data_IF_569086907572
#
_entry.id   IF_569086907572
#
_cell.length_a   1.000
_cell.length_b   1.000
_cell.length_c   1.000
_cell.angle_alpha   90.00
_cell.angle_beta   90.00
_cell.angle_gamma   90.00
#
_symmetry.space_group_name_H-M   'P 1'
#
loop_
_entity.id
_entity.type
_entity.pdbx_description
1 polymer ?
#
# COMPACT_ATOMS: atom_id res chain seq x y z
N UNK A 1 19.14 2.19 1.73
CA UNK A 1 17.19 1.96 1.92
C UNK A 1 17.06 1.53 0.47
N UNK A 2 16.78 0.89 -0.01
CA UNK A 2 15.92 0.36 -1.19
C UNK A 2 14.09 0.47 -1.42
N UNK A 3 13.98 0.79 -2.54
CA UNK A 3 12.83 1.00 -3.36
C UNK A 3 11.94 -0.02 -3.03
N UNK A 4 10.96 -0.18 -2.45
CA UNK A 4 9.76 -1.13 -2.30
C UNK A 4 8.10 -0.54 -3.04
N UNK A 5 7.47 -1.27 -3.96
CA UNK A 5 6.15 -1.36 -4.65
C UNK A 5 5.44 -1.66 -3.05
N UNK A 6 4.34 -1.23 -2.53
CA UNK A 6 3.36 -1.72 -1.50
C UNK A 6 2.16 -2.23 -2.27
N UNK A 7 2.02 -3.16 -2.68
CA UNK A 7 0.78 -3.81 -3.47
C UNK A 7 -0.34 -4.01 -2.69
N UNK A 8 -1.58 -3.30 -2.22
CA UNK A 8 -2.84 -4.15 -1.19
C UNK A 8 -3.87 -4.41 -2.58
N UNK A 9 -4.63 -5.72 -1.52
CA UNK A 9 -5.76 -6.11 -2.65
C UNK A 9 -6.52 -6.13 -1.40
N UNK A 10 -7.35 -5.85 -1.39
CA UNK A 10 -9.29 -6.06 -1.10
C UNK A 10 -10.33 -6.29 -1.58
N UNK A 11 -11.20 -6.72 -1.09
CA UNK A 11 -12.34 -7.13 -1.70
C UNK A 11 -13.44 -5.13 -1.39
N UNK A 12 -14.48 -5.24 -2.88
CA UNK A 12 -14.64 -3.87 -2.92
C UNK A 12 -15.47 -3.65 -1.31
N UNK A 13 -16.19 -4.52 -0.69
CA UNK A 13 -17.11 -4.53 0.26
C UNK A 13 -16.17 -4.02 1.66
N UNK A 14 -14.77 -4.02 1.25
CA UNK A 14 -13.60 -4.10 2.35
C UNK A 14 -13.06 -2.40 2.47
N UNK A 15 -13.36 -1.74 1.24
CA UNK A 15 -12.91 -0.49 1.14
C UNK A 15 -12.88 0.45 2.59
N UNK A 16 -13.98 0.51 2.95
CA UNK A 16 -14.32 1.26 4.43
C UNK A 16 -13.65 0.40 5.25
N UNK A 17 -12.97 -0.61 5.68
CA UNK A 17 -12.12 -0.92 6.71
C UNK A 17 -10.96 -0.65 6.65
N UNK A 18 -10.30 -1.16 5.12
CA UNK A 18 -8.82 -0.02 4.43
C UNK A 18 -8.83 0.95 5.21
N UNK A 19 -10.03 2.11 4.70
CA UNK A 19 -9.55 3.82 5.19
C UNK A 19 -9.68 3.67 6.52
N UNK A 20 -10.76 2.94 7.40
CA UNK A 20 -10.83 2.98 8.66
C UNK A 20 -9.45 2.33 9.46
N UNK A 21 -8.48 1.49 8.78
CA UNK A 21 -7.32 1.44 9.47
C UNK A 21 -6.68 2.18 9.80
N UNK A 22 -6.69 3.32 8.89
CA UNK A 22 -5.57 4.21 9.12
C UNK A 22 -5.92 5.47 10.17
N UNK A 23 -7.24 5.16 10.68
CA UNK A 23 -7.24 6.46 11.86
C UNK A 23 -6.36 6.43 13.69
N UNK A 24 -5.94 6.83 13.48
CA UNK A 24 -4.91 6.96 14.82
C UNK A 24 -3.64 6.54 14.35
N UNK A 25 -3.37 5.84 12.99
CA UNK A 25 -2.01 5.28 13.05
C UNK A 25 -0.96 6.25 12.75
N UNK A 26 0.05 6.40 12.94
CA UNK A 26 1.10 7.21 12.61
C UNK A 26 1.36 6.75 11.52
N UNK A 27 1.66 7.33 10.24
CA UNK A 27 2.76 6.83 8.74
C UNK A 27 2.38 8.13 7.87
N UNK A 28 3.56 8.59 7.17
CA UNK A 28 3.94 9.52 6.49
C UNK A 28 2.94 9.22 5.13
N UNK A 29 2.78 8.10 4.93
CA UNK A 29 1.70 7.57 4.03
C UNK A 29 0.55 8.35 4.15
N UNK A 30 -0.37 8.67 5.34
CA UNK A 30 -1.51 8.95 5.94
C UNK A 30 -1.56 10.40 5.46
N UNK A 31 -3.06 10.32 4.89
CA UNK A 31 -3.33 11.96 4.02
C UNK A 31 -1.80 12.49 2.79
N UNK A 32 -1.54 11.22 2.48
CA UNK A 32 -0.89 11.36 1.22
C UNK A 32 -1.44 10.65 0.14
N UNK A 33 -0.98 10.26 -1.36
CA UNK A 33 -1.72 10.34 -2.40
C UNK A 33 -1.25 8.86 -2.62
N UNK A 34 -2.22 7.96 -2.89
CA UNK A 34 -1.85 6.54 -3.13
C UNK A 34 -2.56 6.47 -4.85
N UNK A 35 -1.95 5.51 -5.37
CA UNK A 35 -2.86 5.00 -7.16
C UNK A 35 -3.44 3.45 -6.20
N UNK A 36 -5.02 3.46 -6.66
CA UNK A 36 -5.83 3.03 -6.78
C UNK A 36 -6.88 2.31 -7.07
N UNK A 37 -7.49 1.60 -7.51
CA UNK A 37 -8.46 1.05 -8.60
C UNK A 37 -10.08 1.35 -8.07
N UNK A 38 -10.13 1.56 -6.66
CA UNK A 38 -11.15 1.69 -5.87
C UNK A 38 -12.00 2.42 -6.69
N UNK A 39 -11.81 3.61 -7.14
CA UNK A 39 -12.92 4.66 -8.08
C UNK A 39 -13.42 3.81 -9.47
N UNK A 40 -12.76 2.92 -9.65
CA UNK A 40 -12.37 2.35 -10.79
C UNK A 40 -13.92 1.40 -11.54
N UNK A 41 -14.35 0.60 -9.66
CA UNK A 41 -15.21 -0.44 -9.21
C UNK A 41 -14.33 -1.67 -9.19
N UNK A 42 -15.42 -2.55 -9.54
CA UNK A 42 -15.48 -4.13 -9.69
C UNK A 42 -15.42 -4.62 -8.24
N UNK A 43 -14.87 -6.19 -8.31
CA UNK A 43 -15.06 -6.82 -6.99
C UNK A 43 -13.80 -6.78 -6.02
N UNK A 44 -12.75 -6.81 -6.61
CA UNK A 44 -11.56 -6.77 -6.21
C UNK A 44 -10.85 -5.64 -6.23
N UNK A 45 -10.34 -4.51 -5.24
CA UNK A 45 -9.46 -3.58 -5.62
C UNK A 45 -8.03 -3.54 -5.34
N UNK A 46 -7.62 -2.79 -5.65
CA UNK A 46 -5.88 -2.97 -5.63
C UNK A 46 -5.44 -1.41 -5.07
N UNK A 47 -4.42 -0.93 -4.15
CA UNK A 47 -4.08 -0.17 -3.74
C UNK A 47 -2.44 -0.22 -4.12
N UNK A 48 -1.79 0.83 -4.30
CA UNK A 48 -0.42 1.16 -4.48
C UNK A 48 0.33 2.06 -3.70
N UNK A 49 1.49 2.00 -3.08
CA UNK A 49 2.51 2.63 -2.61
C UNK A 49 3.92 2.89 -2.66
N UNK A 50 4.30 3.83 -3.06
CA UNK A 50 6.29 3.57 -3.47
C UNK A 50 6.63 4.28 -2.26
N UNK A 51 7.88 3.38 -1.02
CA UNK A 51 8.42 3.15 -0.17
C UNK A 51 10.33 3.35 0.09
N UNK A 52 10.82 3.87 0.57
CA UNK A 52 11.92 3.51 1.14
C UNK A 52 12.30 3.52 2.38
N UNK A 53 12.71 1.68 2.32
CA UNK A 53 13.03 1.14 3.12
C UNK A 53 14.08 0.26 3.73
N UNK A 54 14.89 -0.41 4.74
CA UNK A 54 15.80 -1.24 5.27
C UNK A 54 15.35 -2.99 4.31
N UNK A 55 14.14 -3.28 4.46
CA UNK A 55 13.74 -4.37 3.87
C UNK A 55 12.26 -4.82 4.13
N UNK A 56 11.77 -5.41 3.52
CA UNK A 56 10.25 -5.95 3.29
C UNK A 56 9.11 -5.66 4.41
N UNK A 57 10.05 -6.46 5.83
CA UNK A 57 9.10 -5.40 7.05
C UNK A 57 9.07 -4.35 7.70
N UNK A 58 9.91 -3.88 7.56
CA UNK A 58 10.60 -2.22 7.29
C UNK A 58 9.24 -1.37 6.44
N UNK A 59 9.19 -1.68 5.59
CA UNK A 59 8.60 -1.49 4.25
C UNK A 59 7.12 -1.74 4.55
N UNK A 60 6.47 -2.73 4.94
CA UNK A 60 5.06 -2.75 5.33
C UNK A 60 4.50 -2.63 6.93
N UNK A 61 5.85 -2.32 7.64
CA UNK A 61 5.78 -1.06 8.49
C UNK A 61 5.04 0.24 8.52
N UNK A 62 4.68 0.80 7.33
CA UNK A 62 4.46 1.93 7.02
C UNK A 62 3.16 1.87 7.00
N UNK A 63 2.36 1.00 6.66
CA UNK A 63 0.97 0.61 7.03
C UNK A 63 0.24 -0.34 7.82
N UNK A 64 -0.69 0.31 8.42
CA UNK A 64 -1.62 -0.33 9.86
C UNK A 64 -1.86 -1.75 9.03
N UNK A 65 -1.51 -2.52 10.72
CA UNK A 65 -1.79 -3.95 10.60
C UNK A 65 -2.79 -4.96 9.58
N UNK A 66 -3.84 -3.94 9.57
CA UNK A 66 -5.14 -4.90 8.76
C UNK A 66 -5.03 -4.80 7.30
N UNK A 67 -4.23 -3.41 6.97
CA UNK A 67 -3.95 -3.50 5.07
C UNK A 67 -2.83 -4.02 4.90
N UNK A 68 -1.72 -4.16 5.96
CA UNK A 68 -0.36 -4.74 5.95
C UNK A 68 -0.20 -6.35 5.83
N UNK A 69 -0.98 -7.16 6.38
CA UNK A 69 -1.60 -8.43 6.43
C UNK A 69 -1.99 -8.96 5.19
N UNK A 70 -2.74 -7.97 4.10
CA UNK A 70 -3.30 -8.35 2.78
C UNK A 70 -1.93 -7.53 1.99
N UNK A 71 -0.77 -7.26 1.88
CA UNK A 71 -0.36 -6.68 1.28
C UNK A 71 1.28 -7.00 0.89
N UNK A 72 1.72 -7.03 -0.65
CA UNK A 72 2.65 -7.47 -0.16
C UNK A 72 3.75 -6.42 -0.90
N UNK A 73 5.19 -6.29 -0.66
CA UNK A 73 5.70 -5.50 -0.27
C UNK A 73 6.77 -5.90 -1.33
N UNK A 74 6.78 -5.66 -2.89
CA UNK A 74 7.75 -6.16 -3.84
C UNK A 74 9.04 -4.97 -3.77
N UNK A 75 9.97 -5.62 -4.10
CA UNK A 75 11.69 -4.57 -3.89
C UNK A 75 12.10 -4.52 -5.07
N UNK A 76 12.05 -2.91 -5.40
CA UNK A 76 12.10 -2.37 -6.90
C UNK A 76 13.47 -1.98 -7.34
N UNK A 77 13.75 -1.73 -8.23
CA UNK A 77 14.74 -0.69 -9.19
C UNK A 77 14.12 0.44 -10.22
N UNK A 78 14.40 1.38 -10.48
CA UNK A 78 14.12 2.10 -11.93
C UNK A 78 14.86 1.56 -12.88
N UNK A 79 14.35 1.62 -13.86
CA UNK A 79 15.02 0.77 -14.94
C UNK A 79 14.31 2.27 -16.15
N UNK A 80 15.65 2.25 -16.70
CA UNK A 80 15.28 3.21 -18.37
C UNK A 80 14.73 1.81 -19.02
N UNK A 81 13.55 2.48 -19.95
CA UNK A 81 12.95 2.03 -21.17
C UNK A 81 13.22 2.71 -22.32
N UNK A 82 13.53 1.77 -23.32
CA UNK A 82 13.98 1.81 -24.49
C UNK A 82 12.97 2.87 -25.51
#
# INVERSE_FOLDING_TARGET
MATFVLCHRHDATECRFVFAAWHGFDSPLRRGRALATCAAGGDEHLMFWTVEAADSPAALAFLPAYVARRTEAVRVTEVFVP
#
